data_IF_510018464877
#
_entry.id   IF_510018464877
#
_cell.length_a   1.000
_cell.length_b   1.000
_cell.length_c   1.000
_cell.angle_alpha   90.00
_cell.angle_beta   90.00
_cell.angle_gamma   90.00
#
_symmetry.space_group_name_H-M   'P 1'
#
loop_
_entity.id
_entity.type
_entity.pdbx_description
1 polymer ?
#
# COMPACT_ATOMS: atom_id res chain seq x y z
N UNK A 1 19.07 24.17 4.69
CA UNK A 1 18.28 24.55 3.82
C UNK A 1 16.72 24.52 4.62
N UNK A 2 15.62 25.58 4.22
CA UNK A 2 14.35 25.65 4.75
C UNK A 2 13.65 24.65 4.21
N UNK A 3 12.95 23.45 4.84
CA UNK A 3 12.25 23.09 4.82
C UNK A 3 10.65 23.05 3.49
N UNK A 4 10.41 21.87 3.02
CA UNK A 4 9.44 22.67 1.82
C UNK A 4 7.92 21.96 2.34
N UNK A 5 7.18 23.13 2.31
CA UNK A 5 5.67 22.91 3.10
C UNK A 5 4.92 21.92 2.06
N UNK A 6 4.33 20.74 3.18
CA UNK A 6 3.68 19.82 2.51
C UNK A 6 2.35 19.81 2.55
N UNK A 7 1.52 19.48 1.46
CA UNK A 7 0.40 18.91 1.35
C UNK A 7 -0.14 17.10 1.59
N UNK A 8 -0.98 17.09 2.55
CA UNK A 8 -0.80 15.44 2.93
C UNK A 8 -2.28 15.13 3.08
N UNK A 9 -2.69 14.11 1.61
CA UNK A 9 -4.15 13.60 1.62
C UNK A 9 -3.98 12.61 2.40
N UNK A 10 -5.04 11.80 2.70
CA UNK A 10 -4.94 10.27 3.46
C UNK A 10 -4.66 9.97 4.56
N UNK A 11 -5.52 10.15 6.24
CA UNK A 11 -5.12 9.89 7.36
C UNK A 11 -5.37 8.96 7.37
N UNK A 12 -5.22 7.84 6.95
CA UNK A 12 -5.44 6.44 7.81
C UNK A 12 -4.64 5.41 8.34
N UNK A 13 -4.34 4.81 9.13
CA UNK A 13 -3.07 4.27 9.55
C UNK A 13 -1.77 4.64 9.34
N UNK A 14 -1.54 4.22 7.44
CA UNK A 14 0.03 4.64 7.07
C UNK A 14 0.32 6.25 7.36
N UNK A 15 -1.25 6.84 6.13
CA UNK A 15 -0.89 7.91 6.32
C UNK A 15 -0.44 9.28 7.48
N UNK A 16 -1.53 8.63 8.45
CA UNK A 16 -1.30 9.39 9.62
C UNK A 16 0.37 8.89 10.86
N UNK A 17 0.56 8.15 10.84
CA UNK A 17 1.84 7.95 10.84
C UNK A 17 3.50 8.54 10.15
N UNK A 18 3.12 8.42 8.91
CA UNK A 18 3.83 9.31 8.16
C UNK A 18 3.58 10.92 8.38
N UNK A 19 2.60 11.31 9.07
CA UNK A 19 2.17 13.07 9.02
C UNK A 19 2.91 12.85 10.78
N UNK A 20 2.63 12.12 11.12
CA UNK A 20 3.43 12.71 12.55
C UNK A 20 4.51 12.56 12.70
N UNK A 21 5.27 11.23 12.05
CA UNK A 21 6.97 10.90 11.52
C UNK A 21 7.25 12.94 10.90
N UNK A 22 6.55 13.44 9.75
CA UNK A 22 7.24 14.37 9.45
C UNK A 22 6.91 15.97 10.39
N UNK A 23 5.94 15.76 11.00
CA UNK A 23 5.57 17.08 12.08
C UNK A 23 6.85 16.83 12.82
N UNK A 24 7.33 15.51 13.97
CA UNK A 24 7.99 15.20 14.62
C UNK A 24 9.68 16.14 14.33
N UNK A 25 9.62 16.13 13.27
CA UNK A 25 10.91 16.33 12.47
C UNK A 25 11.14 18.15 11.87
N UNK A 26 9.82 18.79 12.11
CA UNK A 26 9.44 20.25 12.21
C UNK A 26 9.47 20.56 10.60
N UNK A 27 8.54 19.44 10.01
CA UNK A 27 7.74 20.11 8.68
C UNK A 27 6.86 20.57 8.60
N UNK A 28 6.20 21.95 8.06
CA UNK A 28 4.70 22.60 8.21
C UNK A 28 3.40 21.76 7.14
N UNK A 29 3.02 21.48 7.86
CA UNK A 29 1.58 20.08 6.49
C UNK A 29 0.37 20.99 7.19
N UNK A 30 0.02 20.74 5.88
CA UNK A 30 -1.95 21.17 5.39
C UNK A 30 -2.24 20.03 5.06
N UNK A 31 -3.25 19.35 6.25
CA UNK A 31 -3.91 17.87 5.57
C UNK A 31 -4.81 17.55 5.79
N UNK A 32 -5.34 16.85 4.60
CA UNK A 32 -6.78 16.43 3.98
C UNK A 32 -7.36 15.21 4.67
N UNK A 33 -8.47 15.13 5.22
CA UNK A 33 -9.01 13.50 4.95
C UNK A 33 -10.31 13.56 4.64
N UNK A 34 -10.94 12.36 5.17
CA UNK A 34 -12.37 12.08 4.74
C UNK A 34 -13.26 11.94 5.45
N UNK A 35 -12.71 10.40 5.96
CA UNK A 35 -13.87 9.48 7.29
C UNK A 35 -13.36 9.76 8.55
N UNK A 36 -12.55 9.92 9.04
CA UNK A 36 -11.76 9.74 10.34
C UNK A 36 -11.12 10.95 10.79
N UNK A 37 -11.95 12.04 11.47
CA UNK A 37 -11.85 13.00 11.70
C UNK A 37 -10.85 13.20 12.73
N UNK A 38 -11.13 12.37 13.50
CA UNK A 38 -10.12 12.14 14.83
C UNK A 38 -8.71 12.07 14.45
N UNK A 39 -8.11 11.63 13.11
CA UNK A 39 -7.14 11.87 12.86
C UNK A 39 -6.49 12.94 12.30
N UNK A 40 -7.61 13.92 11.83
CA UNK A 40 -7.24 15.04 11.25
C UNK A 40 -7.18 16.00 12.66
N UNK A 41 -8.09 15.93 13.21
CA UNK A 41 -8.10 16.73 14.59
C UNK A 41 -6.62 16.53 15.41
N UNK A 42 -5.97 15.32 15.55
CA UNK A 42 -4.65 14.72 16.27
C UNK A 42 -3.27 15.52 15.47
N UNK A 43 -3.24 15.48 14.13
CA UNK A 43 -2.44 16.48 13.19
C UNK A 43 -2.82 17.96 13.50
N UNK A 44 -3.47 18.32 13.65
CA UNK A 44 -3.89 19.56 14.03
C UNK A 44 -3.50 19.94 15.24
N UNK A 45 -3.56 18.83 16.35
CA UNK A 45 -3.16 19.56 17.64
C UNK A 45 -1.88 19.81 17.88
N UNK A 46 -1.26 19.23 16.21
CA UNK A 46 0.27 18.98 16.45
C UNK A 46 0.90 20.45 15.25
N UNK A 47 0.45 20.98 15.20
CA UNK A 47 0.61 22.29 14.06
C UNK A 47 -0.18 22.13 12.77
N UNK A 48 -0.95 20.94 12.08
CA UNK A 48 -0.88 21.15 11.01
C UNK A 48 -1.98 21.87 10.79
N UNK A 49 -2.57 22.57 9.58
CA UNK A 49 -3.82 23.25 9.32
C UNK A 49 -4.41 22.22 8.14
N UNK A 50 -5.97 21.72 8.55
CA UNK A 50 -6.89 21.22 7.82
C UNK A 50 -7.35 22.12 6.46
N UNK A 51 -7.51 21.53 5.62
CA UNK A 51 -7.64 22.27 3.94
C UNK A 51 -9.56 21.50 3.65
N UNK A 52 -10.28 22.19 3.55
CA UNK A 52 -11.19 22.38 2.74
C UNK A 52 -11.29 21.30 1.59
N UNK A 53 -10.57 21.42 0.91
CA UNK A 53 -10.05 20.84 -0.65
C UNK A 53 -8.71 20.63 -0.62
N UNK A 54 -8.89 19.45 -1.78
CA UNK A 54 -7.56 19.36 -2.08
C UNK A 54 -6.55 20.38 -3.11
N UNK A 55 -7.75 21.35 -4.03
CA UNK A 55 -7.14 22.77 -4.38
C UNK A 55 -6.76 23.49 -3.70
N UNK A 56 -7.23 23.94 -2.38
CA UNK A 56 -6.73 25.07 -1.95
C UNK A 56 -5.80 24.84 -0.89
N UNK A 57 -5.56 22.64 -1.35
CA UNK A 57 -4.02 22.67 -0.15
C UNK A 57 -2.85 22.96 -1.39
N UNK A 58 -2.76 22.57 -2.47
CA UNK A 58 -2.24 22.41 -3.53
C UNK A 58 -1.53 23.49 -3.93
N UNK A 59 -2.39 24.92 -3.76
CA UNK A 59 -2.56 26.35 -4.21
C UNK A 59 -1.26 26.82 -3.20
N UNK A 60 -0.99 25.85 -1.64
CA UNK A 60 -0.60 26.72 -0.67
C UNK A 60 0.99 25.71 -0.17
N UNK A 61 1.22 24.55 -1.25
CA UNK A 61 2.13 23.64 -0.70
C UNK A 61 2.96 23.38 -1.87
N UNK A 62 4.73 23.23 -1.88
CA UNK A 62 5.33 22.52 -2.89
C UNK A 62 5.37 21.22 -3.16
N UNK A 63 5.02 20.43 -2.36
CA UNK A 63 4.60 19.25 -2.33
C UNK A 63 3.07 18.21 -1.64
N UNK A 64 2.69 18.00 -2.85
CA UNK A 64 1.28 17.26 -2.39
C UNK A 64 1.64 15.73 -2.22
N UNK A 65 0.97 15.03 -0.92
CA UNK A 65 1.45 13.62 -0.93
C UNK A 65 0.28 13.12 -0.48
N UNK A 66 -0.08 11.83 -1.30
CA UNK A 66 -1.18 10.80 -1.24
C UNK A 66 -0.79 9.72 -0.73
N UNK A 67 -1.66 9.16 0.34
CA UNK A 67 -1.45 8.12 1.20
C UNK A 67 -3.24 7.70 1.29
N UNK A 68 -3.70 6.84 -0.11
CA UNK A 68 -5.06 6.55 0.01
C UNK A 68 -5.16 5.08 -0.63
N UNK A 69 -6.71 5.31 -0.24
CA UNK A 69 -6.72 3.12 -0.15
C UNK A 69 -6.80 2.44 -1.40
N UNK A 70 -6.78 3.68 -2.55
CA UNK A 70 -6.99 3.16 -4.06
C UNK A 70 -6.70 3.94 -4.83
N UNK A 71 -7.04 3.32 -6.39
CA UNK A 71 -6.35 4.87 -7.62
C UNK A 71 -7.52 5.44 -7.78
N UNK A 72 -9.05 5.11 -7.40
CA UNK A 72 -10.14 5.65 -7.66
C UNK A 72 -9.89 7.23 -6.14
N UNK A 73 -9.59 6.25 -5.43
CA UNK A 73 -9.74 7.68 -4.15
C UNK A 73 -8.29 8.52 -4.92
N UNK A 74 -7.38 8.31 -5.10
CA UNK A 74 -6.10 8.93 -5.75
C UNK A 74 -6.82 10.04 -6.80
N UNK A 75 -7.47 9.56 -8.18
CA UNK A 75 -8.29 10.14 -9.03
C UNK A 75 -9.33 11.06 -8.34
N UNK A 76 -9.94 10.67 -7.21
CA UNK A 76 -11.26 11.55 -7.09
C UNK A 76 -10.79 12.83 -6.47
N UNK A 77 -9.37 12.82 -5.39
CA UNK A 77 -8.77 13.99 -5.07
C UNK A 77 -7.35 14.77 -6.45
N UNK A 78 -7.61 14.18 -7.61
CA UNK A 78 -6.38 14.88 -8.65
C UNK A 78 -7.36 15.37 -9.02
N UNK A 79 -9.11 15.01 -9.53
CA UNK A 79 -9.35 16.04 -10.68
C UNK A 79 -10.65 16.10 -10.08
N UNK A 80 -11.23 17.36 -10.97
CA UNK A 80 -12.78 17.57 -10.60
C UNK A 80 -12.53 19.32 -10.14
N UNK A 81 -12.84 20.10 -9.81
CA UNK A 81 -12.93 21.74 -9.19
C UNK A 81 -12.16 21.98 -8.32
N UNK A 82 -12.17 20.98 -7.23
CA UNK A 82 -11.78 21.24 -5.77
C UNK A 82 -10.53 19.83 -5.69
N UNK A 83 -9.84 19.25 -7.17
CA UNK A 83 -9.08 19.03 -6.74
C UNK A 83 -7.60 19.32 -7.34
N UNK A 84 -6.82 18.48 -6.78
CA UNK A 84 -5.07 18.96 -7.00
C UNK A 84 -5.11 19.34 -8.19
N UNK A 85 -5.41 19.13 -9.27
CA UNK A 85 -5.19 19.34 -10.60
C UNK A 85 -5.61 21.00 -11.49
N UNK A 86 -6.32 21.29 -10.25
CA UNK A 86 -7.44 22.55 -10.27
C UNK A 86 -6.52 23.50 -9.54
N UNK A 87 -5.52 23.19 -8.15
CA UNK A 87 -4.58 24.75 -7.90
C UNK A 87 -2.80 24.14 -7.62
N UNK A 88 -2.55 23.24 -8.28
CA UNK A 88 -1.14 23.11 -8.62
C UNK A 88 -0.48 24.05 -9.30
N UNK A 89 0.61 24.72 -9.17
CA UNK A 89 1.68 25.59 -9.79
C UNK A 89 2.77 24.89 -10.32
N UNK A 90 3.07 25.22 -11.38
CA UNK A 90 4.66 24.90 -12.03
C UNK A 90 5.39 24.69 -10.89
N UNK A 91 6.25 23.53 -11.39
CA UNK A 91 7.31 22.95 -10.40
C UNK A 91 6.33 22.35 -8.53
N UNK A 92 5.07 21.90 -8.75
CA UNK A 92 4.41 21.77 -7.75
C UNK A 92 4.64 19.85 -8.16
N UNK A 93 5.18 19.38 -6.81
CA UNK A 93 5.36 17.66 -6.88
C UNK A 93 4.61 17.05 -5.95
N UNK A 94 3.91 16.15 -7.09
CA UNK A 94 2.27 15.21 -6.18
C UNK A 94 3.53 13.72 -6.09
N UNK A 95 3.08 12.94 -5.27
CA UNK A 95 3.54 12.10 -4.50
C UNK A 95 2.35 11.05 -4.38
N UNK A 96 2.51 9.77 -4.83
CA UNK A 96 1.45 8.71 -4.33
C UNK A 96 2.43 7.69 -3.52
N UNK A 97 1.91 7.38 -2.56
CA UNK A 97 2.42 6.55 -1.60
C UNK A 97 1.65 5.04 -1.59
N UNK A 98 0.01 5.30 -2.23
CA UNK A 98 -0.56 4.21 -2.47
C UNK A 98 0.01 3.63 -3.55
N UNK A 99 -0.81 1.89 -3.58
CA UNK A 99 -0.75 0.72 -4.69
C UNK A 99 -1.78 1.44 -5.29
N UNK A 100 -1.20 1.97 -6.26
CA UNK A 100 -2.22 2.40 -7.68
C UNK A 100 -2.46 1.56 -9.09
N UNK A 101 -3.01 1.61 -9.68
CA UNK A 101 -2.85 0.65 -11.27
C UNK A 101 -1.86 1.74 -12.04
N UNK A 102 -0.76 1.35 -12.74
CA UNK A 102 -0.20 1.94 -13.30
C UNK A 102 -0.51 2.68 -14.40
N UNK A 103 -1.76 2.39 -15.15
CA UNK A 103 -2.67 2.91 -16.17
C UNK A 103 -3.14 4.71 -15.65
N UNK A 104 -3.28 4.24 -14.42
CA UNK A 104 -3.97 5.77 -13.82
C UNK A 104 -2.50 6.61 -13.25
N UNK A 105 -2.06 5.88 -12.41
CA UNK A 105 0.04 6.95 -12.61
C UNK A 105 -0.23 7.17 -13.86
N UNK A 106 0.42 6.94 -14.83
CA UNK A 106 0.25 6.99 -16.36
C UNK A 106 -0.57 8.50 -16.41
N UNK A 107 -1.18 8.27 -16.58
CA UNK A 107 -2.72 9.13 -17.02
C UNK A 107 -2.55 10.75 -16.27
N UNK A 108 -2.22 10.42 -14.61
CA UNK A 108 -1.91 11.21 -13.80
C UNK A 108 -0.99 12.25 -13.97
N UNK A 109 0.23 11.80 -14.50
CA UNK A 109 1.29 11.93 -14.47
C UNK A 109 1.30 12.97 -15.54
N UNK A 110 0.89 12.58 -16.96
CA UNK A 110 0.67 13.43 -18.09
C UNK A 110 0.02 14.38 -17.88
N UNK A 111 -1.54 14.42 -17.17
CA UNK A 111 -2.02 15.48 -16.46
C UNK A 111 -1.54 16.10 -15.83
N UNK A 112 -0.87 16.42 -15.13
CA UNK A 112 0.13 16.94 -14.07
C UNK A 112 1.18 17.75 -14.93
N UNK A 113 1.81 16.96 -15.35
CA UNK A 113 2.74 17.65 -16.72
C UNK A 113 2.04 18.45 -17.53
N UNK A 114 1.12 19.07 -17.96
CA UNK A 114 0.65 19.39 -18.83
C UNK A 114 0.25 20.92 -18.10
N UNK A 115 0.50 20.95 -16.97
CA UNK A 115 0.40 22.29 -16.04
C UNK A 115 1.67 22.88 -15.23
N UNK A 116 3.11 21.48 -15.88
CA UNK A 116 4.37 21.70 -15.29
C UNK A 116 4.31 21.43 -13.98
N UNK A 117 3.43 20.68 -13.98
CA UNK A 117 3.65 19.87 -12.23
C UNK A 117 4.42 18.40 -12.41
N UNK A 118 4.56 17.67 -11.22
CA UNK A 118 5.63 16.75 -12.06
C UNK A 118 4.42 15.52 -10.54
N UNK A 119 4.52 14.31 -10.64
CA UNK A 119 4.23 13.09 -10.36
C UNK A 119 4.81 11.76 -10.32
N UNK A 120 5.19 11.43 -8.89
CA UNK A 120 6.35 10.54 -8.32
C UNK A 120 5.10 9.45 -7.86
N UNK A 121 5.44 8.26 -8.36
CA UNK A 121 4.49 6.77 -7.67
C UNK A 121 5.85 6.44 -6.71
N UNK A 122 5.43 6.29 -5.33
CA UNK A 122 6.46 6.03 -4.29
C UNK A 122 5.56 4.75 -3.80
N UNK A 123 5.19 3.20 -3.88
CA UNK A 123 4.49 2.87 -3.12
C UNK A 123 5.39 2.29 -2.03
N UNK A 124 4.51 2.04 -1.10
CA UNK A 124 5.06 1.68 -0.06
C UNK A 124 5.40 -0.23 1.08
N UNK A 125 6.85 -0.49 1.58
CA UNK A 125 6.92 -1.39 2.04
C UNK A 125 6.72 -1.16 3.34
N UNK A 126 6.47 -2.18 4.75
CA UNK A 126 6.47 -2.09 5.61
C UNK A 126 5.24 -1.53 6.79
N UNK A 127 5.38 -1.38 7.49
CA UNK A 127 3.92 -1.17 8.94
C UNK A 127 3.71 0.11 9.23
N UNK A 128 2.76 0.22 9.77
CA UNK A 128 2.64 1.93 10.30
C UNK A 128 3.53 2.20 11.43
N UNK A 129 3.80 0.85 12.31
CA UNK A 129 5.16 1.65 13.46
C UNK A 129 6.71 2.04 12.87
N UNK A 130 6.27 1.17 12.03
CA UNK A 130 7.97 1.50 10.99
C UNK A 130 7.91 3.35 10.39
N UNK A 131 6.69 2.79 9.82
CA UNK A 131 6.12 4.80 9.51
C UNK A 131 7.05 5.48 10.88
N UNK A 132 6.34 5.80 11.76
CA UNK A 132 6.78 6.45 13.33
C UNK A 132 7.98 6.35 13.54
N UNK A 133 8.45 5.47 13.11
CA UNK A 133 9.78 5.38 13.09
C UNK A 133 11.04 5.89 11.86
N UNK A 134 11.00 6.64 10.94
CA UNK A 134 11.35 6.78 9.61
C UNK A 134 11.79 5.48 8.93
N UNK A 135 11.37 4.54 8.67
CA UNK A 135 12.01 3.11 8.59
C UNK A 135 11.08 2.26 7.29
N UNK A 136 10.71 3.20 6.53
CA UNK A 136 9.64 2.62 5.20
C UNK A 136 10.47 2.19 4.42
N UNK A 137 10.37 1.41 3.06
CA UNK A 137 10.57 0.64 1.97
C UNK A 137 9.71 1.75 1.48
N UNK A 138 10.14 2.42 0.52
CA UNK A 138 9.73 3.74 -0.36
C UNK A 138 10.31 3.06 -2.17
N UNK A 139 9.57 2.76 -2.43
CA UNK A 139 9.68 2.75 -4.09
C UNK A 139 9.49 3.65 -5.44
N UNK A 140 10.14 4.70 -5.01
CA UNK A 140 9.88 5.73 -5.63
C UNK A 140 10.42 5.48 -7.85
N UNK A 141 9.40 6.29 -8.04
CA UNK A 141 9.77 6.26 -9.87
C UNK A 141 8.87 7.50 -10.16
N UNK A 142 9.48 7.92 -11.22
CA UNK A 142 8.89 9.06 -11.89
C UNK A 142 10.56 9.98 -12.14
N UNK A 143 10.35 11.06 -12.81
CA UNK A 143 11.47 11.53 -13.25
C UNK A 143 12.62 11.34 -12.04
N UNK A 144 14.13 11.32 -12.37
CA UNK A 144 14.93 11.16 -11.83
C UNK A 144 15.31 12.62 -10.92
N UNK A 145 15.62 13.74 -11.93
CA UNK A 145 16.15 14.84 -11.34
C UNK A 145 14.96 15.57 -10.51
N UNK A 146 13.56 15.21 -10.16
CA UNK A 146 12.26 15.56 -9.53
C UNK A 146 12.86 14.39 -8.03
N UNK A 147 12.75 12.93 -8.68
CA UNK A 147 12.82 12.06 -7.56
C UNK A 147 14.21 12.88 -6.64
N UNK A 148 15.32 12.92 -7.16
CA UNK A 148 16.13 13.73 -6.53
C UNK A 148 16.30 14.90 -5.32
N UNK A 149 15.14 15.61 -6.12
CA UNK A 149 14.82 16.90 -5.43
C UNK A 149 14.31 16.56 -3.88
N UNK A 150 13.15 15.41 -3.90
CA UNK A 150 12.36 15.37 -2.73
C UNK A 150 12.90 14.07 -1.82
N UNK A 151 14.15 13.50 -2.55
CA UNK A 151 14.89 12.44 -1.52
C UNK A 151 14.72 12.58 -0.17
N UNK A 152 15.69 13.57 0.09
CA UNK A 152 15.48 14.35 1.67
C UNK A 152 14.32 14.21 2.52
N UNK A 153 13.09 14.62 1.40
CA UNK A 153 11.84 14.14 2.27
C UNK A 153 11.39 12.88 2.86
N UNK A 154 11.64 11.87 1.13
CA UNK A 154 11.72 10.46 1.26
C UNK A 154 12.67 9.63 2.38
N UNK A 155 13.75 10.18 2.58
CA UNK A 155 14.74 9.29 3.71
C UNK A 155 14.11 9.86 4.96
N UNK A 156 13.49 10.88 5.42
CA UNK A 156 13.20 11.18 6.49
C UNK A 156 11.63 9.85 6.60
N UNK A 157 11.21 9.52 6.05
CA UNK A 157 10.46 8.71 6.32
C UNK A 157 10.96 7.71 5.98
N UNK A 158 11.72 7.28 4.74
CA UNK A 158 12.06 5.52 4.70
C UNK A 158 13.37 5.64 4.96
N UNK A 159 13.99 3.55 5.48
CA UNK A 159 15.63 3.76 5.57
C UNK A 159 16.12 3.24 4.12
N UNK A 160 14.87 2.82 3.60
CA UNK A 160 15.42 2.20 2.06
C UNK A 160 14.39 2.92 1.01
N UNK A 161 15.28 3.90 0.35
CA UNK A 161 13.94 4.68 -0.74
C UNK A 161 15.07 4.26 -2.08
N UNK A 162 14.41 3.83 -2.33
CA UNK A 162 14.91 2.98 -4.10
C UNK A 162 14.57 3.92 -5.33
N UNK A 163 15.08 4.42 -6.05
CA UNK A 163 14.69 4.60 -7.49
C UNK A 163 14.73 4.03 -8.58
N UNK A 164 13.62 3.50 -8.97
CA UNK A 164 12.99 2.61 -9.48
C UNK A 164 12.77 2.68 -11.29
N UNK A 165 13.17 4.06 -11.82
CA UNK A 165 13.00 4.36 -13.14
C UNK A 165 11.96 5.38 -13.27
N UNK A 166 11.23 5.33 -14.57
CA UNK A 166 10.30 6.21 -14.97
C UNK A 166 8.77 6.26 -14.26
N UNK A 167 7.96 7.04 -14.62
CA UNK A 167 6.32 7.53 -13.86
C UNK A 167 5.64 5.42 -14.16
N UNK A 168 5.12 4.93 -13.24
CA UNK A 168 4.94 3.74 -12.55
C UNK A 168 5.38 2.73 -12.57
N UNK A 169 6.90 2.63 -12.66
CA UNK A 169 7.35 1.80 -12.23
C UNK A 169 7.47 1.12 -10.89
N UNK A 170 7.44 2.33 -9.92
CA UNK A 170 6.87 1.49 -8.63
C UNK A 170 5.85 0.97 -8.09
N UNK A 171 4.86 1.65 -9.23
CA UNK A 171 4.06 0.57 -8.93
C UNK A 171 3.81 -0.79 -9.55
N UNK A 172 4.44 -0.84 -10.84
CA UNK A 172 4.54 -2.32 -11.19
C UNK A 172 5.24 -3.09 -10.69
N UNK A 173 6.36 -2.62 -9.74
CA UNK A 173 7.30 -3.18 -8.66
C UNK A 173 6.51 -3.56 -7.69
N UNK A 174 5.72 -2.77 -7.10
CA UNK A 174 5.16 -2.99 -6.15
C UNK A 174 3.61 -4.35 -6.32
N UNK A 175 2.77 -3.92 -7.35
CA UNK A 175 2.10 -5.28 -7.89
C UNK A 175 2.89 -6.49 -8.09
N UNK A 176 3.80 -6.23 -8.65
CA UNK A 176 4.60 -7.93 -8.55
C UNK A 176 4.80 -8.46 -7.02
N UNK A 177 5.49 -7.36 -6.25
CA UNK A 177 5.83 -7.70 -4.94
C UNK A 177 4.19 -8.43 -4.21
N UNK A 178 3.42 -7.22 -4.87
CA UNK A 178 2.71 -8.10 -3.74
C UNK A 178 1.95 -9.59 -4.46
N UNK A 179 1.61 -9.38 -5.17
CA UNK A 179 1.22 -10.46 -6.24
C UNK A 179 1.93 -11.66 -5.72
N UNK A 180 3.38 -12.12 -5.48
CA UNK A 180 4.33 -12.88 -5.18
C UNK A 180 4.01 -13.17 -3.56
N UNK A 181 4.03 -11.83 -2.79
CA UNK A 181 3.23 -12.32 -1.48
C UNK A 181 2.41 -12.67 -1.36
N UNK A 182 0.81 -12.76 -1.63
CA UNK A 182 -0.28 -13.17 -1.62
C UNK A 182 -0.56 -14.17 -2.06
N UNK A 183 0.38 -14.77 -3.12
CA UNK A 183 0.41 -16.04 -3.40
C UNK A 183 1.06 -16.87 -2.66
N UNK A 184 2.08 -16.34 -2.06
CA UNK A 184 2.81 -17.23 -0.92
C UNK A 184 1.98 -17.49 0.34
N UNK A 185 1.12 -16.54 0.62
CA UNK A 185 0.23 -16.42 1.55
C UNK A 185 -0.56 -17.43 1.86
N UNK A 186 -1.38 -17.41 0.31
CA UNK A 186 -2.40 -18.16 -0.21
C UNK A 186 -1.93 -19.51 0.33
N UNK A 187 -0.85 -20.05 -0.38
CA UNK A 187 -0.12 -21.53 -0.16
C UNK A 187 0.04 -21.93 0.93
N UNK A 188 0.73 -20.59 1.79
CA UNK A 188 1.01 -20.91 2.97
C UNK A 188 -0.34 -21.54 4.16
N UNK A 189 -1.22 -20.56 3.75
CA UNK A 189 -2.48 -20.61 4.32
C UNK A 189 -2.79 -22.31 4.15
N UNK A 190 -3.15 -22.48 2.77
CA UNK A 190 -3.71 -23.73 2.53
C UNK A 190 -2.83 -24.71 3.21
N UNK A 191 -1.38 -24.83 2.88
CA UNK A 191 -0.75 -25.77 3.40
C UNK A 191 -1.31 -26.37 4.95
N UNK A 192 -1.15 -25.46 6.22
CA UNK A 192 -1.82 -25.39 7.08
C UNK A 192 -2.97 -26.02 7.12
N UNK A 193 -4.14 -25.92 6.83
CA UNK A 193 -5.30 -26.18 6.25
C UNK A 193 -5.40 -27.79 6.04
N UNK A 194 -4.52 -28.11 5.05
CA UNK A 194 -4.42 -29.59 4.35
C UNK A 194 -3.58 -30.24 5.36
N UNK A 195 -2.61 -29.76 6.28
CA UNK A 195 -2.18 -30.34 7.81
C UNK A 195 -2.93 -30.95 8.42
N UNK A 196 -4.18 -30.04 8.63
CA UNK A 196 -5.31 -30.14 10.06
C UNK A 196 -5.86 -31.44 9.14
N UNK A 197 -6.07 -31.36 8.09
CA UNK A 197 -7.31 -32.47 7.68
C UNK A 197 -6.40 -33.59 7.13
N UNK A 198 -5.07 -33.51 7.08
CA UNK A 198 -4.42 -34.83 7.31
C UNK A 198 -4.00 -35.56 8.66
N UNK A 199 -4.49 -34.37 9.78
CA UNK A 199 -4.02 -34.78 10.80
C UNK A 199 -2.11 -34.64 11.30
N UNK A 200 -1.72 -33.91 10.63
CA UNK A 200 -0.49 -33.32 10.74
C UNK A 200 -0.12 -32.48 11.71
N UNK A 201 0.56 -32.42 12.82
CA UNK A 201 0.15 -31.14 13.60
C UNK A 201 1.58 -30.02 12.99
N UNK A 202 0.58 -28.92 12.71
CA UNK A 202 1.35 -27.41 11.88
C UNK A 202 2.62 -26.98 12.41
N UNK A 203 3.26 -27.36 13.39
CA UNK A 203 4.15 -26.88 13.55
C UNK A 203 5.72 -28.48 13.46
N UNK A 204 5.21 -29.05 12.92
CA UNK A 204 6.04 -30.28 12.14
C UNK A 204 6.31 -30.05 11.15
N UNK A 205 4.88 -29.48 10.13
CA UNK A 205 4.86 -28.74 8.91
C UNK A 205 5.93 -27.59 8.58
N UNK A 206 5.95 -26.30 9.32
CA UNK A 206 6.49 -25.64 9.60
C UNK A 206 8.36 -25.75 9.35
N UNK A 207 8.23 -26.71 10.74
CA UNK A 207 9.90 -27.10 11.13
C UNK A 207 10.25 -28.01 9.84
N UNK A 208 9.76 -28.43 9.55
CA UNK A 208 10.08 -29.47 7.56
C UNK A 208 10.94 -28.34 7.02
N UNK A 209 9.55 -27.41 6.93
CA UNK A 209 9.56 -26.80 5.66
C UNK A 209 10.79 -25.15 5.79
N UNK A 210 10.60 -25.04 6.86
CA UNK A 210 11.71 -23.64 6.85
C UNK A 210 13.08 -24.27 7.20
N UNK A 211 13.08 -25.67 7.38
CA UNK A 211 14.82 -25.84 7.03
C UNK A 211 15.65 -26.06 5.97
N UNK A 212 14.42 -25.51 5.22
CA UNK A 212 15.40 -25.57 3.79
C UNK A 212 15.19 -24.20 3.02
N UNK A 213 15.08 -24.35 1.68
CA UNK A 213 14.92 -22.87 1.05
C UNK A 213 13.70 -22.39 0.82
N UNK A 214 12.54 -22.90 0.89
CA UNK A 214 11.13 -22.64 1.49
C UNK A 214 11.01 -21.43 2.09
N UNK A 215 11.31 -21.32 3.16
CA UNK A 215 11.52 -20.11 3.96
C UNK A 215 11.66 -18.57 3.36
N UNK A 216 10.48 -17.99 3.75
CA UNK A 216 10.27 -16.79 3.53
C UNK A 216 9.40 -15.81 5.02
N UNK A 217 10.42 -14.82 5.18
CA UNK A 217 9.52 -13.82 5.73
C UNK A 217 7.75 -13.99 5.89
N UNK A 218 7.47 -13.99 4.36
CA UNK A 218 5.51 -14.06 4.23
C UNK A 218 5.55 -16.09 4.57
N UNK A 219 6.50 -16.69 4.94
CA UNK A 219 5.91 -18.02 5.67
C UNK A 219 5.64 -17.73 7.15
N UNK A 220 6.84 -17.19 7.75
CA UNK A 220 6.81 -16.69 8.97
C UNK A 220 5.73 -15.86 9.77
N UNK A 221 5.47 -14.59 8.96
CA UNK A 221 4.12 -14.23 8.92
C UNK A 221 2.46 -15.15 8.83
N UNK A 222 2.38 -15.89 8.34
CA UNK A 222 1.21 -17.14 8.20
C UNK A 222 1.62 -18.23 9.48
N UNK A 223 2.76 -18.76 9.38
CA UNK A 223 3.03 -19.30 10.95
C UNK A 223 2.85 -18.94 11.98
N UNK A 224 3.53 -17.77 12.42
CA UNK A 224 3.35 -17.24 13.76
C UNK A 224 2.09 -16.98 13.82
N UNK A 225 1.03 -16.35 13.15
CA UNK A 225 -0.78 -16.62 13.64
C UNK A 225 -1.24 -18.13 13.65
N UNK A 226 -0.74 -18.74 12.74
CA UNK A 226 -1.57 -20.56 12.64
C UNK A 226 -0.97 -21.29 13.75
N UNK A 227 0.14 -20.99 14.30
CA UNK A 227 0.76 -21.87 15.39
C UNK A 227 0.81 -21.13 17.01
N UNK A 228 0.87 -19.73 17.02
CA UNK A 228 0.99 -19.13 17.99
C UNK A 228 -0.06 -17.70 18.27
N UNK A 229 -1.18 -17.51 17.17
CA UNK A 229 -2.08 -16.62 16.88
C UNK A 229 -1.48 -15.27 17.14
N UNK A 230 -0.50 -15.08 16.66
CA UNK A 230 0.48 -13.59 16.40
C UNK A 230 0.20 -13.33 15.16
N UNK A 231 -0.50 -11.69 15.05
CA UNK A 231 -0.42 -11.11 13.87
C UNK A 231 0.46 -10.40 13.93
N UNK A 232 1.34 -10.00 12.77
CA UNK A 232 2.26 -9.55 12.81
C UNK A 232 2.28 -8.44 11.47
N UNK A 233 1.23 -9.07 10.38
CA UNK A 233 1.42 -8.80 9.14
C UNK A 233 -0.22 -8.04 9.07
N UNK A 234 -0.24 -6.94 9.64
CA UNK A 234 -1.12 -6.51 9.35
C UNK A 234 -1.90 -5.56 7.88
N UNK A 235 -1.83 -6.42 7.19
CA UNK A 235 -2.51 -6.37 6.15
C UNK A 235 -4.28 -7.18 5.83
N UNK A 236 -5.03 -6.48 5.53
CA UNK A 236 -6.72 -7.10 5.44
C UNK A 236 -6.74 -7.49 3.77
N UNK A 237 -7.50 -8.31 4.07
CA UNK A 237 -8.01 -9.52 2.71
C UNK A 237 -8.65 -8.94 1.66
N UNK A 238 -9.48 -7.59 2.10
CA UNK A 238 -9.72 -7.14 1.55
C UNK A 238 -8.57 -6.25 0.98
N UNK A 239 -7.76 -5.70 1.06
CA UNK A 239 -6.33 -5.00 0.52
C UNK A 239 -6.03 -5.92 -0.15
N UNK A 240 -5.63 -6.74 0.09
CA UNK A 240 -5.01 -8.25 -0.57
C UNK A 240 -6.02 -8.58 -2.25
N UNK A 241 -7.21 -8.49 -1.99
CA UNK A 241 -8.53 -8.57 -2.94
C UNK A 241 -7.99 -7.34 -4.08
N UNK A 242 -7.63 -6.55 -3.30
CA UNK A 242 -7.18 -5.28 -4.04
C UNK A 242 -6.78 -5.22 -5.20
N UNK A 243 -5.50 -5.48 -4.38
CA UNK A 243 -3.87 -5.61 -4.80
C UNK A 243 -3.64 -6.87 -5.96
N UNK A 244 -4.02 -7.80 -5.78
CA UNK A 244 -4.24 -8.69 -6.49
C UNK A 244 -4.74 -8.41 -8.02
N UNK A 245 -5.86 -7.76 -7.63
CA UNK A 245 -7.22 -7.43 -8.74
C UNK A 245 -6.52 -6.50 -9.67
N UNK A 246 -5.60 -5.41 -9.33
CA UNK A 246 -4.68 -4.49 -9.66
C UNK A 246 -3.17 -5.14 -10.75
N UNK A 247 -3.05 -6.24 -9.81
CA UNK A 247 -2.23 -6.98 -10.98
C UNK A 247 -2.50 -8.01 -11.97
N UNK A 248 -3.44 -8.48 -11.97
CA UNK A 248 -4.55 -8.56 -12.99
C UNK A 248 -4.84 -7.77 -14.22
N UNK A 249 -5.32 -6.80 -13.30
CA UNK A 249 -5.52 -5.47 -14.66
C UNK A 249 -4.39 -5.52 -15.26
N UNK A 250 -3.68 -5.15 -14.23
CA UNK A 250 -1.66 -4.44 -15.43
C UNK A 250 -1.50 -5.47 -16.36
N UNK A 251 -1.69 -6.85 -15.37
CA UNK A 251 -1.57 -7.90 -17.17
C UNK A 251 -2.29 -7.92 -18.26
N UNK A 252 -3.28 -7.57 -17.99
CA UNK A 252 -4.71 -7.45 -19.04
C UNK A 252 -3.78 -6.55 -20.05
N UNK A 253 -4.06 -4.93 -19.27
CA UNK A 253 -3.01 -4.13 -20.25
C UNK A 253 -2.27 -4.36 -20.77
N UNK A 254 -1.01 -5.09 -20.17
CA UNK A 254 -0.26 -5.59 -21.19
C UNK A 254 -0.34 -6.85 -22.07
N UNK A 255 -1.42 -6.91 -22.15
CA UNK A 255 -2.07 -8.32 -23.42
C UNK A 255 -1.18 -9.21 -22.94
N UNK A 256 -1.21 -9.60 -21.88
CA UNK A 256 -0.57 -11.08 -21.24
C UNK A 256 -1.28 -11.64 -19.92
N UNK A 257 -1.18 -12.63 -19.29
CA UNK A 257 -2.10 -13.66 -18.63
C UNK A 257 -1.40 -14.20 -17.30
N UNK A 258 -1.82 -13.74 -16.49
CA UNK A 258 -0.86 -14.49 -15.09
C UNK A 258 -1.88 -15.86 -14.45
N UNK A 259 -0.97 -16.70 -14.88
CA UNK A 259 -2.22 -17.82 -14.23
C UNK A 259 -1.71 -18.18 -12.69
N UNK A 260 -0.74 -17.84 -12.25
CA UNK A 260 -0.68 -18.08 -10.44
C UNK A 260 -1.60 -17.17 -10.18
N UNK A 261 -1.88 -15.98 -10.27
CA UNK A 261 -2.42 -15.00 -10.32
C UNK A 261 -4.01 -15.47 -9.34
N UNK A 262 -4.57 -16.05 -10.49
CA UNK A 262 -6.25 -16.83 -10.70
C UNK A 262 -6.29 -17.28 -8.92
N UNK A 263 -5.33 -18.13 -9.31
CA UNK A 263 -5.86 -19.24 -7.46
C UNK A 263 -5.78 -18.04 -6.56
N UNK A 264 -5.24 -17.66 -5.95
CA UNK A 264 -4.83 -16.47 -4.83
C UNK A 264 -5.86 -15.59 -4.94
N UNK A 265 -6.49 -14.72 -6.29
CA UNK A 265 -7.49 -13.82 -6.36
C UNK A 265 -9.12 -14.66 -6.21
N UNK A 266 -8.84 -15.65 -6.79
CA UNK A 266 -10.43 -16.60 -6.15
C UNK A 266 -10.63 -16.82 -4.82
N UNK A 267 -9.22 -16.83 -4.07
CA UNK A 267 -9.01 -17.92 -2.70
C UNK A 267 -9.21 -16.18 -1.68
N UNK A 268 -8.51 -15.78 -2.15
CA UNK A 268 -9.20 -14.45 -1.21
C UNK A 268 -10.09 -13.56 -1.66
N UNK A 269 -11.05 -13.42 -2.97
CA UNK A 269 -12.01 -12.62 -3.33
C UNK A 269 -13.50 -13.80 -2.35
N UNK A 270 -13.12 -14.97 -2.41
CA UNK A 270 -13.98 -16.21 -1.92
C UNK A 270 -14.07 -15.36 -0.22
N UNK A 271 -13.29 -15.45 0.45
CA UNK A 271 -12.77 -15.09 1.82
C UNK A 271 -13.62 -13.56 2.21
N UNK A 272 -12.85 -12.72 1.20
CA UNK A 272 -14.18 -11.51 1.41
C UNK A 272 -15.47 -11.03 1.38
N UNK A 273 -15.74 -11.99 0.03
CA UNK A 273 -17.01 -12.21 -0.57
C UNK A 273 -18.27 -13.12 1.09
N UNK A 274 -17.66 -14.11 1.63
CA UNK A 274 -17.94 -14.74 2.98
C UNK A 274 -17.58 -14.10 4.40
N UNK A 275 -17.44 -12.38 4.17
CA UNK A 275 -17.81 -11.58 5.55
C UNK A 275 -16.12 -11.55 5.90
N UNK A 276 -14.92 -11.95 5.86
CA UNK A 276 -13.28 -11.61 5.90
C UNK A 276 -13.06 -10.83 5.85
N UNK A 277 -13.30 -10.05 5.01
CA UNK A 277 -12.46 -8.69 4.15
C UNK A 277 -11.78 -7.85 5.20
N UNK A 278 -12.23 -7.83 6.51
CA UNK A 278 -11.50 -6.82 7.63
C UNK A 278 -10.97 -7.60 8.16
N UNK A 279 -10.92 -9.00 7.99
CA UNK A 279 -9.76 -9.86 8.89
C UNK A 279 -7.93 -10.09 7.80
N UNK A 280 -7.28 -10.42 8.90
CA UNK A 280 -5.58 -9.88 8.66
C UNK A 280 -5.14 -10.61 7.41
N UNK A 281 -4.80 -11.04 6.60
CA UNK A 281 -4.19 -12.11 5.65
C UNK A 281 -3.70 -13.37 6.33
N UNK A 282 -2.91 -13.19 7.24
CA UNK A 282 -2.52 -14.61 8.18
C UNK A 282 -3.72 -15.36 8.49
N UNK A 283 -5.03 -14.81 9.00
CA UNK A 283 -5.90 -15.20 9.32
C UNK A 283 -7.09 -15.80 7.82
N UNK A 284 -6.05 -16.43 6.90
CA UNK A 284 -6.58 -16.87 6.07
C UNK A 284 -6.76 -18.54 6.22
N UNK A 285 -5.86 -19.03 7.28
CA UNK A 285 -5.71 -20.19 7.37
C UNK A 285 -6.82 -20.90 8.29
N UNK A 286 -7.80 -19.69 9.05
CA UNK A 286 -8.59 -20.61 9.61
C UNK A 286 -10.30 -20.45 8.60
N UNK A 287 -10.06 -19.43 7.61
CA UNK A 287 -11.23 -19.72 6.40
C UNK A 287 -10.65 -21.07 5.43
N UNK A 288 -9.48 -21.03 5.30
CA UNK A 288 -8.88 -22.62 4.38
C UNK A 288 -9.52 -23.58 4.97
N UNK A 289 -9.16 -23.98 6.72
CA UNK A 289 -9.53 -24.86 7.59
C UNK A 289 -10.71 -25.05 7.39
N UNK A 290 -11.72 -24.09 7.51
CA UNK A 290 -13.19 -24.26 7.68
C UNK A 290 -13.63 -24.61 6.32
N UNK A 291 -13.38 -24.35 5.36
CA UNK A 291 -13.99 -24.34 3.89
C UNK A 291 -13.26 -26.02 3.69
N UNK A 292 -12.22 -25.81 3.43
CA UNK A 292 -11.79 -27.61 2.86
C UNK A 292 -12.55 -28.66 3.65
N UNK A 293 -12.95 -28.58 5.25
CA UNK A 293 -13.86 -29.07 5.63
C UNK A 293 -15.20 -29.53 5.58
N UNK A 294 -15.60 -28.76 4.54
CA UNK A 294 -17.22 -28.22 4.34
C UNK A 294 -17.54 -29.14 2.85
N UNK A 295 -16.22 -28.97 1.81
CA UNK A 295 -16.44 -29.85 1.19
C UNK A 295 -16.87 -30.96 0.49
N UNK A 296 -18.16 -31.50 0.55
CA UNK A 296 -19.05 -32.45 0.12
C UNK A 296 -17.78 -33.70 -0.91
N UNK A 297 -17.18 -34.72 -0.45
CA UNK A 297 -16.60 -35.78 -1.30
C UNK A 297 -17.45 -36.20 -2.33
N UNK A 298 -17.51 -35.53 -3.52
CA UNK A 298 -18.33 -35.94 -4.77
C UNK A 298 -17.51 -37.28 -4.88
#
# INVERSE_FOLDING_TARGET
>A
MQKPKIGFIGLGLMGSAMVERLQSLGYELIVKGNRNRQKIEEAVSRGAVDSVSAKQMAERVEIVMFCVDNSQSVESNIYGDAGVLSGVKAGTIVIDFGTSLPSSTLKIAKDLAEKGAFYLDCPLGRTPAQAKDGKLNIMGAGEEVVFNQVKPVLDDLGDNVFYLGSSSTGNKIKLLNNFFAMTTACAMAEVFAMADAAEVPRDKVYQAMSAGPLRSGMMDFIRNYAIDGQIDLAFSVENAVKDINYYVQMAEDLKTTSRMAIGAQSTLAEAAGMGHGAKMVPQMVDFLSEHLRQTPKT
#
